data_IF_013674673413
#
_entry.id   IF_013674673413
#
_cell.length_a   1.000
_cell.length_b   1.000
_cell.length_c   1.000
_cell.angle_alpha   90.00
_cell.angle_beta   90.00
_cell.angle_gamma   90.00
#
_symmetry.space_group_name_H-M   'P 1'
#
loop_
_entity.id
_entity.type
_entity.pdbx_description
1 polymer ?
#
# COMPACT_ATOMS: atom_id res chain seq x y z
N UNK A 1 14.48 3.91 2.66
CA UNK A 1 13.32 4.01 3.30
C UNK A 1 12.76 5.45 3.07
N UNK A 2 13.54 6.40 3.17
CA UNK A 2 12.94 8.09 2.77
C UNK A 2 12.57 7.98 1.24
N UNK A 3 13.53 7.74 0.16
CA UNK A 3 13.07 7.18 -0.71
C UNK A 3 11.73 6.40 -1.53
N UNK A 4 11.55 5.20 -0.71
CA UNK A 4 10.34 4.78 -0.40
C UNK A 4 8.68 5.52 -0.38
N UNK A 5 9.29 6.25 0.94
CA UNK A 5 7.86 7.54 1.40
C UNK A 5 7.73 8.22 0.48
N UNK A 6 8.99 8.99 -0.16
CA UNK A 6 8.55 9.81 -1.67
C UNK A 6 7.87 9.72 -3.17
N UNK A 7 8.22 8.04 -3.39
CA UNK A 7 7.44 7.31 -4.24
C UNK A 7 5.93 6.91 -3.86
N UNK A 8 5.74 6.55 -2.85
CA UNK A 8 4.56 5.91 -2.33
C UNK A 8 3.49 7.57 -1.92
N UNK A 9 4.40 8.25 -1.55
CA UNK A 9 3.35 9.70 -1.44
C UNK A 9 3.15 10.12 -2.90
N UNK A 10 4.05 10.39 -3.86
CA UNK A 10 3.75 10.78 -4.91
C UNK A 10 2.83 9.54 -5.69
N UNK A 11 2.60 8.13 -5.87
CA UNK A 11 1.98 7.34 -6.54
C UNK A 11 0.33 7.60 -5.44
N UNK A 12 0.24 7.97 -4.44
CA UNK A 12 -1.04 7.60 -3.50
C UNK A 12 -1.68 9.58 -4.03
N UNK A 13 -0.86 10.69 -4.26
CA UNK A 13 -1.48 11.70 -4.54
C UNK A 13 -1.45 11.70 -6.22
N UNK A 14 -1.67 11.04 -6.60
CA UNK A 14 -1.36 10.86 -8.39
C UNK A 14 -2.67 9.94 -8.55
N UNK A 15 -3.09 8.93 -7.68
CA UNK A 15 -3.65 7.81 -8.43
C UNK A 15 -5.60 8.43 -8.58
N UNK A 16 -5.81 7.85 -9.91
CA UNK A 16 -6.70 8.60 -10.64
C UNK A 16 -8.36 8.55 -9.78
N UNK A 17 -9.12 9.41 -10.11
CA UNK A 17 -10.22 9.29 -8.99
C UNK A 17 -11.80 9.06 -9.96
N UNK A 18 -11.30 9.13 -11.56
CA UNK A 18 -12.76 8.83 -12.46
C UNK A 18 -13.29 7.52 -12.33
N UNK A 19 -12.94 6.57 -11.09
CA UNK A 19 -13.55 5.24 -10.40
C UNK A 19 -13.11 4.99 -9.43
N UNK A 20 -13.99 5.26 -8.42
CA UNK A 20 -13.76 4.98 -7.46
C UNK A 20 -14.13 3.14 -7.28
N UNK A 21 -13.07 2.41 -6.68
CA UNK A 21 -13.26 0.87 -6.40
C UNK A 21 -14.39 0.82 -5.66
N UNK A 22 -15.47 0.01 -5.88
CA UNK A 22 -16.82 -0.47 -4.75
C UNK A 22 -15.63 -1.36 -3.81
N UNK A 23 -14.95 -2.19 -4.30
CA UNK A 23 -14.53 -2.98 -3.01
C UNK A 23 -13.27 -2.71 -1.66
N UNK A 24 -13.35 -0.80 -1.83
CA UNK A 24 -12.77 -0.63 -0.90
C UNK A 24 -13.08 -0.58 -0.01
N UNK A 25 -14.47 -0.15 0.57
CA UNK A 25 -15.16 -0.62 1.85
C UNK A 25 -15.32 -1.12 2.50
N UNK A 26 -14.51 -2.66 1.81
CA UNK A 26 -14.49 -3.89 2.65
C UNK A 26 -13.31 -4.16 3.69
N UNK A 27 -12.14 -2.85 2.82
CA UNK A 27 -10.97 -2.84 3.06
C UNK A 27 -10.89 -2.17 4.70
N UNK A 28 -11.72 -1.68 5.17
CA UNK A 28 -11.93 -0.96 6.42
C UNK A 28 -12.30 -1.85 7.83
N UNK A 29 -12.32 -2.96 7.76
CA UNK A 29 -12.72 -3.89 8.94
C UNK A 29 -12.06 -4.50 9.60
N UNK A 30 -11.01 -3.37 10.42
CA UNK A 30 -10.06 -4.15 11.38
C UNK A 30 -9.27 -5.20 11.28
N UNK A 31 -9.37 -5.77 10.15
CA UNK A 31 -8.73 -7.18 9.98
C UNK A 31 -6.89 -6.67 9.90
N UNK A 32 -5.95 -7.23 10.39
CA UNK A 32 -4.09 -7.24 10.84
C UNK A 32 -3.76 -7.70 9.20
N UNK A 33 -4.66 -7.98 8.38
CA UNK A 33 -3.53 -8.55 7.26
C UNK A 33 -4.94 -8.76 6.24
N UNK A 34 -5.26 -8.01 4.99
CA UNK A 34 -5.96 -8.19 4.11
C UNK A 34 -5.23 -8.51 2.66
N UNK A 35 -5.25 -9.91 1.99
CA UNK A 35 -5.41 -10.58 0.89
C UNK A 35 -5.99 -9.92 -0.49
N UNK A 36 -5.56 -8.72 -0.85
CA UNK A 36 -6.61 -8.81 -2.48
C UNK A 36 -6.17 -9.69 -3.67
N UNK A 37 -7.19 -10.75 -3.87
CA UNK A 37 -6.93 -11.57 -5.11
C UNK A 37 -7.68 -10.79 -6.41
N UNK A 38 -7.14 -11.05 -7.62
CA UNK A 38 -7.96 -10.83 -8.89
C UNK A 38 -6.98 -10.84 -10.06
N UNK A 39 -8.31 -10.59 -11.34
CA UNK A 39 -6.78 -10.86 -12.27
C UNK A 39 -5.47 -10.01 -12.40
N UNK A 40 -5.12 -9.90 -13.38
CA UNK A 40 -4.24 -8.74 -14.20
C UNK A 40 -4.83 -7.65 -14.80
N UNK A 41 -4.84 -6.28 -14.83
CA UNK A 41 -5.05 -5.38 -15.00
C UNK A 41 -6.63 -5.15 -14.59
N UNK A 42 -6.93 -5.60 -13.58
CA UNK A 42 -8.71 -5.59 -12.81
C UNK A 42 -8.58 -4.43 -11.90
N UNK A 43 -7.27 -3.70 -11.57
CA UNK A 43 -7.17 -2.57 -10.75
C UNK A 43 -6.74 -2.67 -9.55
N UNK A 44 -6.16 -4.09 -9.18
CA UNK A 44 -5.80 -3.97 -7.59
C UNK A 44 -4.79 -3.13 -7.03
N UNK A 45 -3.63 -2.50 -7.55
CA UNK A 45 -2.88 -1.73 -7.43
C UNK A 45 -3.50 -0.38 -7.63
N UNK A 46 -4.52 0.46 -8.19
CA UNK A 46 -5.87 1.23 -7.88
C UNK A 46 -6.20 1.02 -6.75
N UNK A 47 -6.79 0.18 -6.23
CA UNK A 47 -7.79 -0.18 -5.48
C UNK A 47 -6.64 0.18 -4.16
N UNK A 48 -5.50 -0.45 -3.81
CA UNK A 48 -4.92 -0.34 -2.77
C UNK A 48 -4.50 1.45 -2.46
N UNK A 49 -3.75 1.94 -3.84
CA UNK A 49 -3.72 3.50 -3.95
C UNK A 49 -4.54 4.55 -3.16
N UNK A 50 -5.88 4.08 -3.74
CA UNK A 50 -7.05 4.89 -3.41
C UNK A 50 -7.27 5.02 -2.02
N UNK A 51 -7.74 3.54 -1.93
CA UNK A 51 -7.69 3.38 0.15
C UNK A 51 -6.70 4.27 0.41
N UNK A 52 -5.40 4.22 0.20
CA UNK A 52 -4.55 4.75 1.18
C UNK A 52 -4.77 6.29 1.25
N UNK A 53 -5.15 6.46 0.02
CA UNK A 53 -5.49 8.42 -0.30
C UNK A 53 -7.11 8.13 0.51
N UNK A 54 -7.72 7.87 0.50
CA UNK A 54 -9.13 8.44 0.79
C UNK A 54 -9.71 7.78 2.13
N UNK A 55 -9.02 6.25 2.64
CA UNK A 55 -9.57 5.71 4.45
C UNK A 55 -8.50 6.13 5.03
N UNK A 56 -7.20 5.88 4.73
CA UNK A 56 -5.67 6.33 5.50
C UNK A 56 -5.16 7.36 5.63
N UNK A 57 -5.77 8.70 5.53
CA UNK A 57 -5.60 10.20 5.68
C UNK A 57 -5.20 10.45 6.94
N UNK A 58 -4.12 11.39 6.56
CA UNK A 58 -3.88 11.46 8.60
C UNK A 58 -2.85 10.60 8.94
N UNK A 59 -2.87 9.04 8.38
CA UNK A 59 -2.55 7.89 8.85
C UNK A 59 -0.79 8.15 8.61
N UNK A 60 -0.21 6.81 9.42
CA UNK A 60 0.96 6.77 8.96
C UNK A 60 1.11 5.20 7.60
N UNK A 61 1.18 5.55 6.53
CA UNK A 61 1.06 4.82 5.57
C UNK A 61 2.19 4.70 4.40
N UNK A 62 2.21 3.59 4.21
CA UNK A 62 3.29 2.98 3.15
C UNK A 62 2.95 2.70 1.95
N UNK A 63 3.21 2.74 0.50
CA UNK A 63 2.89 1.67 -0.39
C UNK A 63 3.91 1.45 -1.16
N UNK A 64 3.96 0.37 -1.11
CA UNK A 64 5.24 -0.25 -1.69
C UNK A 64 5.30 -1.19 -2.68
N UNK A 65 6.13 -1.62 -4.07
CA UNK A 65 6.00 -2.60 -4.99
C UNK A 65 6.96 -3.88 -4.71
N UNK A 66 6.90 -4.88 -4.56
CA UNK A 66 7.56 -6.06 -4.19
C UNK A 66 8.73 -5.96 -5.28
N UNK A 67 8.78 -5.53 -6.20
CA UNK A 67 9.38 -5.78 -7.14
C UNK A 67 10.97 -5.07 -7.21
N UNK A 68 10.81 -3.84 -5.64
CA UNK A 68 12.03 -2.88 -5.61
C UNK A 68 12.91 -4.09 -4.96
N UNK A 69 14.29 -3.54 -5.48
CA UNK A 69 15.01 -4.78 -5.42
C UNK A 69 15.61 -5.15 -4.05
N UNK A 70 15.43 -3.91 -2.78
CA UNK A 70 15.69 -3.50 -1.55
C UNK A 70 14.70 -4.81 -0.98
N UNK A 71 13.39 -5.13 -1.32
CA UNK A 71 13.12 -6.40 -0.89
C UNK A 71 13.68 -8.24 -1.12
N UNK A 72 14.47 -7.56 -2.52
CA UNK A 72 15.13 -9.12 -2.69
C UNK A 72 16.28 -9.65 -1.94
N UNK A 73 16.67 -8.66 -0.76
CA UNK A 73 18.06 -8.57 -0.30
C UNK A 73 17.57 -8.84 1.10
N UNK A 74 16.29 -7.96 1.78
CA UNK A 74 16.35 -7.94 3.09
C UNK A 74 15.29 -8.34 3.52
N UNK A 75 13.86 -8.73 2.38
CA UNK A 75 12.65 -9.59 2.46
C UNK A 75 11.91 -8.65 3.71
N UNK A 76 10.62 -8.98 3.02
CA UNK A 76 9.50 -7.97 3.76
C UNK A 76 9.31 -8.22 5.02
N UNK A 77 9.33 -9.21 5.91
CA UNK A 77 8.82 -9.26 7.17
C UNK A 77 9.88 -8.04 7.90
N UNK A 78 11.40 -8.17 7.45
CA UNK A 78 12.76 -7.12 8.56
C UNK A 78 12.05 -5.86 8.22
N UNK A 79 11.45 -5.60 6.48
CA UNK A 79 11.09 -4.30 6.01
C UNK A 79 10.04 -3.70 7.16
N UNK A 80 8.99 -4.60 6.96
CA UNK A 80 7.70 -4.37 8.10
C UNK A 80 8.05 -4.18 9.87
N UNK A 81 8.99 -4.57 9.93
CA UNK A 81 9.89 -5.03 11.28
C UNK A 81 10.02 -3.08 11.34
N UNK A 82 11.27 -2.84 10.42
CA UNK A 82 11.61 -1.60 10.17
C UNK A 82 10.58 -0.22 10.05
N UNK A 83 9.64 -0.44 9.64
CA UNK A 83 8.02 0.37 9.10
C UNK A 83 8.14 0.58 10.41
N UNK A 84 7.39 -0.46 11.29
CA UNK A 84 6.57 -0.07 12.66
C UNK A 84 7.33 0.14 13.10
N UNK A 85 8.61 0.18 13.48
CA UNK A 85 9.52 0.94 14.49
C UNK A 85 9.80 2.53 13.88
N UNK A 86 9.77 2.95 13.00
CA UNK A 86 9.67 4.25 12.16
C UNK A 86 8.05 5.05 12.85
N UNK A 87 7.12 3.69 13.10
CA UNK A 87 5.75 4.21 13.36
C UNK A 87 4.66 3.94 12.61
N UNK A 88 5.00 3.60 11.54
CA UNK A 88 3.88 3.28 10.60
C UNK A 88 2.82 1.80 11.33
N UNK A 89 1.50 2.89 10.23
CA UNK A 89 0.33 2.14 11.21
C UNK A 89 -0.10 1.04 10.10
N UNK A 90 -0.10 1.57 8.34
CA UNK A 90 0.03 0.40 6.98
C UNK A 90 0.72 0.49 6.59
N UNK A 91 0.84 -0.64 6.10
CA UNK A 91 1.93 -1.19 4.90
C UNK A 91 0.37 -1.44 3.85
N UNK A 92 0.94 -0.87 2.47
CA UNK A 92 0.42 -1.19 1.14
C UNK A 92 1.00 -2.10 0.80
N UNK A 93 1.27 -3.24 0.23
CA UNK A 93 1.91 -3.91 -0.56
C UNK A 93 1.36 -4.25 -1.65
N UNK A 94 1.93 -4.16 -3.25
CA UNK A 94 1.83 -4.59 -4.59
C UNK A 94 2.66 -5.48 -5.12
N UNK A 95 1.96 -6.27 -6.49
CA UNK A 95 3.01 -7.68 -6.90
C UNK A 95 3.40 -8.47 -6.10
N UNK A 96 2.87 -9.44 -5.90
CA UNK A 96 2.54 -10.17 -5.07
C UNK A 96 2.32 -11.85 -5.95
#
# INVERSE_FOLDING_TARGET
MDYLFEISERLIENVPRKIIREPMERLSGGDRMIGIKGARGVGKSTLLLQFAREKLKGRRKLYVSLDDIEFAHRGLAHFADEFVKLGGEYLLVDEV
#
